data_IF_090524817506
#
_entry.id   IF_090524817506
#
_cell.length_a   1.000
_cell.length_b   1.000
_cell.length_c   1.000
_cell.angle_alpha   90.00
_cell.angle_beta   90.00
_cell.angle_gamma   90.00
#
_symmetry.space_group_name_H-M   'P 1'
#
loop_
_entity.id
_entity.type
_entity.pdbx_description
1 polymer ?
#
# COMPACT_ATOMS: atom_id res chain seq x y z
N UNK A 1 -11.27 11.38 -54.76
CA UNK A 1 -12.47 10.94 -54.42
C UNK A 1 -12.05 9.75 -53.73
N UNK A 2 -11.36 8.79 -54.00
CA UNK A 2 -11.01 7.39 -53.47
C UNK A 2 -10.78 7.38 -52.39
N UNK A 3 -10.03 8.41 -51.35
CA UNK A 3 -9.49 8.32 -50.36
C UNK A 3 -10.63 8.84 -49.31
N UNK A 4 -11.57 9.50 -49.61
CA UNK A 4 -12.62 10.12 -48.12
C UNK A 4 -13.19 8.81 -48.45
N UNK A 5 -13.59 8.15 -49.09
CA UNK A 5 -14.59 6.80 -49.07
C UNK A 5 -14.06 5.59 -48.10
N UNK A 6 -12.55 5.66 -48.45
CA UNK A 6 -11.41 4.34 -47.35
C UNK A 6 -11.95 5.02 -45.96
N UNK A 7 -12.02 6.52 -45.25
CA UNK A 7 -11.91 6.91 -44.19
C UNK A 7 -13.49 7.16 -43.97
N UNK A 8 -14.45 7.22 -44.61
CA UNK A 8 -15.72 7.55 -44.27
C UNK A 8 -16.02 5.41 -43.32
N UNK A 9 -15.54 4.67 -44.58
CA UNK A 9 -15.81 3.46 -44.24
C UNK A 9 -15.06 2.60 -42.89
N UNK A 10 -14.14 3.06 -42.93
CA UNK A 10 -13.59 2.85 -41.30
C UNK A 10 -14.43 3.45 -40.28
N UNK A 11 -15.01 4.89 -40.62
CA UNK A 11 -15.31 5.40 -39.05
C UNK A 11 -16.87 4.73 -38.64
N UNK A 12 -17.11 4.08 -40.06
CA UNK A 12 -18.90 3.32 -39.61
C UNK A 12 -18.21 1.89 -39.02
N UNK A 13 -17.08 1.60 -39.28
CA UNK A 13 -16.93 -0.08 -38.94
C UNK A 13 -15.88 0.30 -37.36
N UNK A 14 -15.96 0.99 -37.11
CA UNK A 14 -15.18 1.33 -35.77
C UNK A 14 -16.33 1.57 -35.00
N UNK A 15 -17.36 2.47 -34.98
CA UNK A 15 -18.43 2.89 -34.63
C UNK A 15 -19.38 1.14 -34.49
N UNK A 16 -19.42 0.75 -35.21
CA UNK A 16 -20.32 -0.57 -35.53
C UNK A 16 -19.58 -2.09 -34.56
N UNK A 17 -18.50 -1.92 -34.64
CA UNK A 17 -17.28 -2.54 -33.45
C UNK A 17 -17.38 -1.77 -31.58
N UNK A 18 -17.33 -0.98 -31.73
CA UNK A 18 -17.45 -0.16 -30.59
C UNK A 18 -19.23 -0.52 -29.88
N UNK A 19 -19.89 -0.13 -30.66
CA UNK A 19 -21.24 -0.72 -30.82
C UNK A 19 -21.99 -2.21 -29.85
N UNK A 20 -21.03 -2.84 -31.25
CA UNK A 20 -20.99 -4.06 -30.26
C UNK A 20 -20.61 -4.83 -28.46
N UNK A 21 -19.29 -4.33 -28.52
CA UNK A 21 -18.56 -4.66 -27.46
C UNK A 21 -18.99 -4.18 -26.28
N UNK A 22 -20.07 -2.89 -26.31
CA UNK A 22 -20.51 -2.08 -24.84
C UNK A 22 -21.78 -2.97 -24.94
N UNK A 23 -22.52 -3.28 -25.83
CA UNK A 23 -23.72 -4.05 -25.93
C UNK A 23 -22.86 -6.08 -25.41
N UNK A 24 -22.46 -6.71 -25.38
CA UNK A 24 -21.40 -7.68 -24.79
C UNK A 24 -20.96 -7.52 -23.44
N UNK A 25 -20.51 -6.42 -23.18
CA UNK A 25 -19.90 -6.02 -21.83
C UNK A 25 -20.95 -5.39 -20.92
N UNK A 26 -22.54 -4.98 -21.94
CA UNK A 26 -23.47 -4.72 -20.86
C UNK A 26 -24.91 -5.87 -20.33
N UNK A 27 -24.62 -6.63 -21.35
CA UNK A 27 -24.91 -8.28 -21.05
C UNK A 27 -24.53 -8.87 -20.19
N UNK A 28 -22.98 -9.30 -20.05
CA UNK A 28 -22.05 -10.12 -18.99
C UNK A 28 -22.46 -9.03 -17.96
N UNK A 29 -22.46 -7.88 -17.35
CA UNK A 29 -22.92 -6.73 -16.03
C UNK A 29 -24.12 -7.69 -15.84
N UNK A 30 -25.16 -7.54 -17.09
CA UNK A 30 -26.26 -7.71 -16.44
C UNK A 30 -26.41 -9.89 -15.84
N UNK A 31 -25.75 -10.56 -16.55
CA UNK A 31 -25.98 -11.86 -16.13
C UNK A 31 -24.60 -11.65 -14.42
N UNK A 32 -24.29 -11.32 -14.58
CA UNK A 32 -23.51 -11.18 -12.70
C UNK A 32 -24.68 -10.55 -11.66
N UNK A 33 -25.32 -9.34 -12.35
CA UNK A 33 -26.06 -9.06 -11.83
C UNK A 33 -27.44 -9.97 -11.36
N UNK A 34 -28.14 -10.57 -12.66
CA UNK A 34 -28.68 -11.68 -11.76
C UNK A 34 -28.50 -12.89 -11.37
N UNK A 35 -27.29 -13.15 -11.39
CA UNK A 35 -26.58 -14.15 -10.21
C UNK A 35 -26.36 -14.03 -9.01
N UNK A 36 -25.92 -12.35 -8.75
CA UNK A 36 -25.79 -11.91 -7.26
C UNK A 36 -27.55 -11.84 -6.58
N UNK A 37 -28.45 -11.06 -7.94
CA UNK A 37 -29.57 -11.60 -7.02
C UNK A 37 -30.33 -12.19 -6.76
N UNK A 38 -30.19 -13.29 -7.49
CA UNK A 38 -30.52 -15.19 -7.01
C UNK A 38 -29.71 -15.67 -5.77
N UNK A 39 -28.49 -15.30 -5.68
CA UNK A 39 -27.86 -15.25 -4.47
C UNK A 39 -28.17 -14.87 -3.62
N UNK A 40 -28.68 -13.55 -3.45
CA UNK A 40 -28.94 -12.67 -2.71
C UNK A 40 -30.66 -13.44 -1.48
N UNK A 41 -31.66 -13.65 -2.95
CA UNK A 41 -32.86 -14.32 -2.73
C UNK A 41 -32.93 -15.77 -2.15
N UNK A 42 -31.48 -16.23 -2.52
CA UNK A 42 -31.84 -17.86 -1.80
C UNK A 42 -30.81 -17.42 -0.74
N UNK A 43 -30.39 -16.78 -0.22
CA UNK A 43 -29.91 -15.99 1.46
C UNK A 43 -30.56 -15.62 2.19
N UNK A 44 -31.78 -14.93 1.70
CA UNK A 44 -33.53 -14.51 2.24
C UNK A 44 -34.22 -15.80 2.47
N UNK A 45 -34.38 -16.69 1.64
CA UNK A 45 -35.14 -17.92 1.57
C UNK A 45 -34.63 -18.78 2.53
N UNK A 46 -33.05 -18.86 2.76
CA UNK A 46 -32.81 -19.95 3.83
C UNK A 46 -32.90 -19.13 5.51
N UNK A 47 -32.92 -17.67 5.45
CA UNK A 47 -33.14 -17.15 6.43
C UNK A 47 -34.18 -17.07 7.01
N UNK A 48 -35.07 -16.87 6.21
CA UNK A 48 -36.69 -17.14 6.50
C UNK A 48 -37.36 -18.59 6.52
N UNK A 49 -36.47 -19.46 5.99
CA UNK A 49 -36.94 -21.14 7.15
C UNK A 49 -35.97 -20.98 8.25
N UNK A 50 -34.93 -20.43 8.73
CA UNK A 50 -34.71 -20.22 9.88
C UNK A 50 -35.61 -19.85 10.80
N UNK A 51 -35.96 -18.28 10.97
CA UNK A 51 -37.01 -17.82 11.52
C UNK A 51 -38.42 -18.48 11.42
N UNK A 52 -38.90 -19.31 10.61
CA UNK A 52 -40.02 -20.33 10.74
C UNK A 52 -39.62 -21.48 11.63
N UNK A 53 -38.40 -21.76 11.16
CA UNK A 53 -38.17 -23.22 12.32
C UNK A 53 -37.92 -22.70 13.37
N UNK A 54 -37.44 -21.32 14.03
CA UNK A 54 -37.23 -20.79 15.24
C UNK A 54 -38.66 -20.61 16.01
N UNK A 55 -39.53 -20.03 14.97
CA UNK A 55 -41.10 -19.51 15.63
C UNK A 55 -42.10 -20.64 15.90
N UNK A 56 -41.66 -22.05 15.56
CA UNK A 56 -42.20 -23.25 15.68
C UNK A 56 -42.39 -23.80 17.19
N UNK A 57 -41.13 -23.20 17.71
CA UNK A 57 -40.85 -24.19 19.16
C UNK A 57 -40.74 -22.94 20.94
N UNK A 58 -41.61 -21.72 20.20
CA UNK A 58 -41.83 -21.06 21.52
C UNK A 58 -43.23 -20.78 21.47
N UNK A 59 -43.99 -21.23 22.30
CA UNK A 59 -45.04 -20.81 22.70
C UNK A 59 -45.12 -20.03 23.96
N UNK A 60 -45.37 -18.70 24.12
CA UNK A 60 -45.81 -17.63 25.50
C UNK A 60 -44.41 -17.25 26.12
N UNK A 61 -44.00 -16.25 26.09
CA UNK A 61 -43.94 -14.73 27.06
C UNK A 61 -43.75 -13.74 26.13
N UNK A 62 -44.87 -12.88 25.69
CA UNK A 62 -45.01 -11.33 25.62
C UNK A 62 -44.03 -10.72 26.75
N UNK A 63 -43.01 -9.84 26.58
CA UNK A 63 -43.25 -8.51 27.47
C UNK A 63 -42.30 -7.87 26.83
N UNK A 64 -42.45 -6.53 26.49
CA UNK A 64 -42.03 -5.13 25.90
C UNK A 64 -40.88 -4.68 26.48
N UNK A 65 -39.72 -4.04 26.48
CA UNK A 65 -39.12 -3.09 26.71
C UNK A 65 -38.15 -2.59 25.55
N UNK A 66 -38.48 -1.62 24.52
CA UNK A 66 -37.09 -0.55 24.47
C UNK A 66 -36.81 0.44 25.65
N UNK A 67 -35.32 0.85 25.20
CA UNK A 67 -34.97 1.91 26.03
C UNK A 67 -33.45 1.75 26.45
N UNK A 68 -32.78 2.78 25.94
CA UNK A 68 -31.63 3.44 26.68
C UNK A 68 -30.47 3.08 27.48
N UNK A 69 -29.03 2.99 26.80
CA UNK A 69 -28.43 3.98 27.32
C UNK A 69 -27.31 4.06 28.69
N UNK A 70 -26.57 4.15 28.61
CA UNK A 70 -24.95 4.29 29.90
C UNK A 70 -24.71 3.10 30.92
N UNK A 71 -23.44 2.99 30.60
CA UNK A 71 -22.57 2.63 32.16
C UNK A 71 -23.11 2.37 33.13
N UNK A 72 -22.69 0.94 34.11
CA UNK A 72 -22.36 1.53 35.10
C UNK A 72 -20.97 0.21 35.67
N UNK A 73 -19.70 0.54 36.34
CA UNK A 73 -19.00 -0.26 36.85
C UNK A 73 -19.75 -0.92 38.10
N UNK A 74 -19.97 -2.14 38.63
CA UNK A 74 -19.08 -2.48 39.54
C UNK A 74 -18.77 -4.27 39.87
N UNK A 75 -18.35 -4.56 40.33
CA UNK A 75 -17.72 -6.44 41.01
C UNK A 75 -18.59 -6.73 41.59
N UNK A 76 -19.13 -7.84 41.02
CA UNK A 76 -19.14 -9.43 42.27
C UNK A 76 -18.88 -10.50 41.79
N UNK A 77 -17.64 -11.39 41.98
CA UNK A 77 -17.31 -12.89 41.93
C UNK A 77 -17.94 -13.69 43.30
N UNK A 78 -19.25 -14.61 42.11
CA UNK A 78 -19.27 -15.47 42.71
C UNK A 78 -20.29 -16.49 41.47
N UNK A 79 -19.94 -17.34 41.35
CA UNK A 79 -20.52 -18.54 40.63
C UNK A 79 -20.78 -18.54 39.29
N UNK A 80 -19.62 -18.87 38.10
CA UNK A 80 -19.39 -19.45 36.93
C UNK A 80 -19.91 -20.62 36.84
N UNK A 81 -21.25 -21.59 36.59
CA UNK A 81 -21.10 -23.02 36.12
C UNK A 81 -20.00 -23.31 35.01
N UNK A 82 -18.66 -24.18 35.33
CA UNK A 82 -17.46 -24.38 34.92
C UNK A 82 -17.90 -25.36 33.22
N UNK A 83 -19.04 -25.39 32.75
CA UNK A 83 -19.18 -26.27 31.49
C UNK A 83 -19.75 -25.25 30.12
N UNK A 84 -19.46 -23.90 30.29
CA UNK A 84 -19.59 -23.19 29.18
C UNK A 84 -17.88 -22.64 28.84
N UNK A 85 -16.69 -23.13 28.93
CA UNK A 85 -15.52 -22.58 29.08
C UNK A 85 -14.85 -23.70 27.58
N UNK A 86 -15.43 -24.50 27.52
CA UNK A 86 -15.02 -25.75 26.30
C UNK A 86 -15.30 -25.81 24.78
N UNK A 87 -16.22 -24.69 24.69
CA UNK A 87 -16.66 -24.99 22.88
C UNK A 87 -15.46 -24.22 22.21
N UNK A 88 -14.68 -25.50 21.73
CA UNK A 88 -13.42 -24.59 20.77
C UNK A 88 -14.09 -24.12 19.56
N UNK A 89 -13.77 -23.05 18.33
CA UNK A 89 -14.33 -22.83 17.14
C UNK A 89 -15.05 -23.74 16.55
N UNK A 90 -16.13 -23.30 16.59
CA UNK A 90 -17.12 -24.85 15.61
C UNK A 90 -16.93 -24.96 14.25
N UNK A 91 -16.50 -26.56 14.09
CA UNK A 91 -16.58 -26.76 12.29
C UNK A 91 -16.76 -26.16 11.29
N UNK A 92 -17.97 -25.31 11.26
CA UNK A 92 -18.66 -24.52 10.75
C UNK A 92 -17.84 -23.17 10.41
N UNK A 93 -16.88 -22.67 11.83
CA UNK A 93 -16.22 -21.54 11.98
C UNK A 93 -14.79 -21.90 11.23
N UNK A 94 -14.31 -23.31 11.78
CA UNK A 94 -12.82 -23.30 10.78
C UNK A 94 -13.01 -23.60 9.31
N UNK A 95 -14.12 -24.10 8.93
CA UNK A 95 -14.19 -24.03 7.68
C UNK A 95 -14.92 -22.74 6.91
N UNK A 96 -15.20 -21.77 7.77
CA UNK A 96 -15.60 -20.58 6.67
C UNK A 96 -14.01 -19.68 6.88
N UNK A 97 -13.59 -19.53 7.90
CA UNK A 97 -12.04 -19.25 7.93
C UNK A 97 -10.85 -19.68 6.85
N UNK A 98 -11.13 -21.21 6.97
CA UNK A 98 -10.23 -21.82 5.48
C UNK A 98 -10.85 -21.43 4.12
N UNK A 99 -12.38 -21.05 4.27
CA UNK A 99 -12.81 -21.02 3.09
C UNK A 99 -12.28 -19.34 1.95
N UNK A 100 -12.17 -18.52 3.59
CA UNK A 100 -11.89 -17.06 3.34
C UNK A 100 -10.36 -17.23 3.41
N UNK A 101 -9.16 -17.87 3.84
CA UNK A 101 -8.06 -18.03 3.65
C UNK A 101 -7.70 -18.51 1.73
N UNK A 102 -8.17 -19.63 1.58
CA UNK A 102 -8.54 -20.29 0.24
C UNK A 102 -8.41 -18.76 -0.48
N UNK A 103 -9.56 -17.94 -0.35
CA UNK A 103 -10.18 -16.96 -1.30
C UNK A 103 -9.48 -15.56 -1.35
N UNK A 104 -8.80 -15.76 -0.29
CA UNK A 104 -7.50 -14.61 0.02
C UNK A 104 -6.27 -14.99 -1.05
N UNK A 105 -5.96 -16.23 -1.05
CA UNK A 105 -4.90 -16.98 -1.69
C UNK A 105 -5.14 -16.93 -2.84
N UNK A 106 -6.34 -16.68 -3.63
CA UNK A 106 -6.88 -16.78 -4.80
C UNK A 106 -6.81 -15.76 -5.21
N UNK A 107 -7.05 -14.52 -4.32
CA UNK A 107 -7.17 -12.97 -5.06
C UNK A 107 -5.48 -12.59 -4.82
N UNK A 108 -4.93 -12.74 -3.85
CA UNK A 108 -3.31 -12.59 -4.28
C UNK A 108 -3.20 -13.01 -5.16
N UNK A 109 -3.16 -14.46 -5.71
CA UNK A 109 -2.67 -14.99 -7.01
C UNK A 109 -3.33 -14.79 -8.69
N UNK A 110 -4.27 -13.76 -8.38
CA UNK A 110 -4.52 -12.91 -9.04
C UNK A 110 -4.60 -11.53 -9.24
N UNK A 111 -3.80 -11.29 -8.72
CA UNK A 111 -3.15 -9.56 -8.23
C UNK A 111 -1.73 -9.37 -9.40
N UNK A 112 -2.08 -8.37 -10.07
CA UNK A 112 -0.72 -7.80 -11.08
C UNK A 112 0.17 -7.80 -9.68
N UNK A 113 1.80 -7.75 -9.99
CA UNK A 113 2.59 -7.56 -9.57
C UNK A 113 2.74 -6.31 -9.46
N UNK A 114 3.73 -5.30 -8.48
CA UNK A 114 3.87 -4.56 -8.31
C UNK A 114 5.02 -4.16 -9.08
N UNK A 115 5.13 -2.86 -9.87
CA UNK A 115 6.07 -2.38 -10.53
C UNK A 115 6.93 -2.11 -9.57
N UNK A 116 8.41 -2.63 -9.54
CA UNK A 116 9.96 -2.34 -8.80
C UNK A 116 10.84 -1.63 -9.67
N UNK A 117 11.83 -1.58 -9.05
CA UNK A 117 13.38 -1.26 -10.06
C UNK A 117 14.39 -2.29 -9.08
N UNK A 118 14.29 -3.31 -9.83
CA UNK A 118 15.29 -3.83 -9.56
C UNK A 118 16.75 -4.09 -10.17
N UNK A 119 17.29 -2.94 -10.91
CA UNK A 119 18.02 -2.79 -11.36
C UNK A 119 19.59 -1.92 -10.83
N UNK A 120 18.83 -2.09 -9.24
CA UNK A 120 20.20 -1.26 -8.32
C UNK A 120 21.19 -2.35 -7.75
N UNK A 121 21.94 -2.25 -8.02
CA UNK A 121 23.29 -3.04 -7.37
C UNK A 121 23.55 -2.37 -5.92
N UNK A 122 23.48 -3.22 -4.53
CA UNK A 122 23.43 -2.68 -3.57
C UNK A 122 24.79 -2.44 -3.08
N UNK A 123 25.67 -3.55 -3.63
CA UNK A 123 27.36 -3.40 -3.47
C UNK A 123 27.61 -2.12 -4.09
N UNK A 124 27.51 -2.10 -5.20
CA UNK A 124 27.65 -0.55 -5.85
C UNK A 124 27.45 0.74 -5.37
N UNK A 125 26.25 0.38 -4.60
CA UNK A 125 25.75 1.75 -4.05
C UNK A 125 26.20 2.08 -2.92
N UNK A 126 26.43 0.68 -2.35
CA UNK A 126 27.40 1.04 -1.06
C UNK A 126 28.52 1.66 -1.16
N UNK A 127 29.68 0.98 -2.39
CA UNK A 127 30.58 1.87 -2.20
C UNK A 127 30.66 2.92 -2.72
N UNK A 128 29.66 3.38 -3.44
CA UNK A 128 29.39 5.10 -4.05
C UNK A 128 29.22 5.54 -2.21
N UNK A 129 28.45 4.85 -1.58
CA UNK A 129 28.01 5.82 -0.25
C UNK A 129 28.97 5.87 0.77
N UNK A 130 29.88 4.69 0.78
CA UNK A 130 31.38 4.85 1.14
C UNK A 130 31.99 6.05 0.80
N UNK A 131 32.25 6.12 -0.03
CA UNK A 131 33.55 7.19 -1.04
C UNK A 131 32.68 8.42 -0.48
N UNK A 132 31.50 8.82 -0.72
CA UNK A 132 30.51 10.14 -0.22
C UNK A 132 31.08 10.01 1.39
N UNK A 133 31.05 9.48 1.94
CA UNK A 133 31.29 9.62 3.36
C UNK A 133 32.87 9.80 3.62
N UNK A 134 33.77 9.64 2.96
CA UNK A 134 35.29 9.87 2.71
C UNK A 134 35.54 11.35 3.80
N UNK A 135 34.90 12.15 3.28
CA UNK A 135 34.80 13.93 3.82
C UNK A 135 34.19 14.38 5.07
N UNK A 136 33.36 13.12 4.99
CA UNK A 136 32.25 13.37 6.42
C UNK A 136 33.15 13.28 7.79
N UNK A 137 32.52 14.27 8.62
CA UNK A 137 33.14 13.41 9.89
C UNK A 137 32.28 12.67 10.99
N UNK A 138 32.12 11.31 10.87
CA UNK A 138 31.56 10.61 11.43
C UNK A 138 32.03 10.34 13.02
N UNK A 139 30.81 9.87 13.86
CA UNK A 139 31.35 9.29 15.00
C UNK A 139 31.34 7.66 14.87
N UNK A 140 31.73 7.44 16.25
CA UNK A 140 32.11 5.75 16.65
C UNK A 140 31.19 5.36 15.90
N UNK A 141 29.96 5.65 16.51
CA UNK A 141 28.68 5.05 16.51
C UNK A 141 27.97 4.88 15.41
N UNK A 142 27.92 6.19 14.32
CA UNK A 142 27.70 6.10 13.29
C UNK A 142 29.05 5.07 12.02
N UNK A 143 30.40 5.27 12.38
CA UNK A 143 31.25 4.34 11.32
C UNK A 143 30.79 2.81 11.84
N UNK A 144 30.15 2.54 13.22
CA UNK A 144 29.33 1.24 13.32
C UNK A 144 28.59 1.24 12.42
N UNK A 145 27.39 2.41 12.11
CA UNK A 145 26.24 1.82 11.44
C UNK A 145 26.75 1.60 9.88
N UNK A 146 27.51 2.08 9.32
CA UNK A 146 28.45 1.95 8.14
C UNK A 146 28.80 0.73 7.94
N UNK A 147 29.34 -0.17 8.73
CA UNK A 147 29.92 -1.12 8.85
C UNK A 147 28.78 -1.90 8.52
N UNK A 148 27.55 -1.94 9.83
CA UNK A 148 26.65 -3.15 9.52
C UNK A 148 25.59 -2.69 8.53
N UNK A 149 25.85 -1.40 7.76
CA UNK A 149 24.93 -1.35 6.45
C UNK A 149 25.59 -1.97 5.38
N UNK A 150 27.25 -2.29 5.40
CA UNK A 150 28.24 -3.14 5.03
C UNK A 150 27.93 -4.74 4.85
N UNK A 151 27.76 -4.97 6.26
CA UNK A 151 27.06 -6.28 6.31
C UNK A 151 26.03 -6.67 5.56
N UNK A 152 24.50 -5.53 5.97
CA UNK A 152 23.69 -6.29 5.16
C UNK A 152 23.52 -5.89 3.52
N UNK A 153 23.78 -4.91 2.80
CA UNK A 153 24.07 -4.84 1.73
C UNK A 153 25.15 -5.37 0.85
N UNK A 154 26.39 -5.82 1.38
CA UNK A 154 27.30 -6.78 0.84
C UNK A 154 27.92 -7.87 0.83
N UNK A 155 27.46 -8.35 2.21
CA UNK A 155 27.95 -9.27 2.83
C UNK A 155 26.54 -10.04 2.98
N UNK A 156 25.19 -9.81 2.51
CA UNK A 156 24.42 -10.23 2.62
C UNK A 156 23.40 -11.03 4.14
N UNK A 157 24.23 -10.11 5.04
CA UNK A 157 23.59 -10.72 6.51
C UNK A 157 21.96 -10.46 6.73
N UNK A 158 21.41 -10.78 7.26
CA UNK A 158 20.12 -10.41 7.93
C UNK A 158 19.96 -8.82 8.46
N UNK A 159 18.66 -8.16 8.56
CA UNK A 159 18.53 -6.73 8.99
C UNK A 159 19.03 -6.95 10.44
N UNK A 160 18.82 -8.21 11.17
CA UNK A 160 19.50 -7.72 12.26
C UNK A 160 20.89 -7.38 13.07
N UNK A 161 21.85 -7.35 12.13
CA UNK A 161 23.19 -6.80 12.11
C UNK A 161 22.75 -5.19 12.31
N UNK A 162 21.70 -4.68 11.39
CA UNK A 162 20.96 -2.94 12.03
C UNK A 162 20.87 -2.80 13.51
N UNK A 163 21.96 -2.01 14.14
CA UNK A 163 21.65 -1.74 15.81
C UNK A 163 20.62 -0.67 15.56
N UNK A 164 20.25 -0.57 16.79
CA UNK A 164 19.06 0.60 17.28
C UNK A 164 19.42 2.31 16.78
N UNK A 165 20.55 2.49 16.67
CA UNK A 165 21.39 3.64 16.29
C UNK A 165 21.20 3.80 14.74
N UNK A 166 21.18 2.41 13.94
CA UNK A 166 21.31 3.02 12.65
C UNK A 166 20.31 3.88 11.60
N UNK A 167 19.49 4.12 12.16
CA UNK A 167 17.90 4.94 11.42
C UNK A 167 18.39 6.38 12.58
N UNK A 168 19.01 6.50 13.39
CA UNK A 168 19.41 8.13 13.83
C UNK A 168 20.33 8.10 12.99
N UNK A 169 21.53 7.50 12.79
CA UNK A 169 22.10 8.01 11.61
C UNK A 169 21.76 8.09 10.19
N UNK A 170 21.17 6.97 9.49
CA UNK A 170 20.08 7.82 8.19
C UNK A 170 19.60 9.12 8.39
N UNK A 171 19.07 9.22 9.41
CA UNK A 171 18.06 10.48 9.79
C UNK A 171 19.13 11.33 10.09
N UNK A 172 20.32 11.61 10.37
CA UNK A 172 21.32 12.60 10.47
C UNK A 172 21.75 12.83 8.57
N UNK A 173 21.93 12.02 8.49
CA UNK A 173 22.53 11.79 6.58
C UNK A 173 21.43 13.10 5.86
N UNK A 174 20.29 12.65 6.27
CA UNK A 174 19.25 12.98 5.12
C UNK A 174 19.28 14.69 5.85
N UNK A 175 19.17 14.73 7.02
CA UNK A 175 18.69 16.19 7.64
C UNK A 175 19.43 17.31 7.52
N UNK A 176 21.08 16.57 8.15
CA UNK A 176 21.88 17.58 7.85
C UNK A 176 22.36 18.39 6.70
N UNK A 177 22.02 19.39 6.46
CA UNK A 177 22.55 20.24 5.36
C UNK A 177 23.66 20.85 5.44
N UNK A 178 24.30 20.64 6.30
CA UNK A 178 26.06 20.93 6.06
C UNK A 178 26.46 19.79 5.18
N UNK A 179 25.97 18.58 4.94
CA UNK A 179 26.21 17.15 4.14
C UNK A 179 25.96 18.13 2.44
N UNK A 180 27.17 17.49 2.03
CA UNK A 180 26.43 17.39 0.69
C UNK A 180 25.58 16.32 0.12
N UNK A 181 24.77 17.19 -1.12
CA UNK A 181 23.83 16.16 -1.74
C UNK A 181 23.95 14.91 -1.95
N UNK A 182 24.89 14.90 -2.58
CA UNK A 182 25.74 13.55 -3.36
C UNK A 182 25.18 12.46 -2.13
N UNK A 183 25.95 12.47 -0.93
CA UNK A 183 25.97 11.63 0.68
C UNK A 183 24.26 11.29 0.19
N UNK A 184 23.45 12.27 0.80
CA UNK A 184 22.07 12.07 0.69
C UNK A 184 21.51 11.19 -0.56
N UNK A 185 21.91 11.39 -1.56
CA UNK A 185 21.45 10.55 -2.84
C UNK A 185 22.03 9.41 -2.87
N UNK A 186 23.54 8.94 -2.20
CA UNK A 186 24.01 7.56 -2.35
C UNK A 186 23.28 6.99 -1.05
N UNK A 187 23.04 7.63 0.08
CA UNK A 187 21.99 7.38 1.26
C UNK A 187 20.59 6.54 0.64
N UNK A 188 19.80 7.16 -0.14
CA UNK A 188 18.72 6.80 -0.57
C UNK A 188 18.75 5.88 -1.51
N UNK A 189 19.91 5.72 -2.39
CA UNK A 189 20.30 4.43 -2.87
C UNK A 189 20.47 3.65 -2.74
N UNK A 190 21.57 3.41 -1.25
CA UNK A 190 21.72 1.98 -0.55
C UNK A 190 20.45 1.96 0.02
N UNK A 191 19.17 2.75 0.48
CA UNK A 191 17.83 2.24 0.75
C UNK A 191 17.10 1.78 0.00
N UNK A 192 17.31 2.19 -1.39
CA UNK A 192 16.24 1.75 -2.29
C UNK A 192 16.67 0.48 -2.86
N UNK A 193 18.27 -0.59 -2.82
CA UNK A 193 18.50 -1.29 -2.83
C UNK A 193 18.11 -2.31 -1.78
N UNK A 194 17.92 -1.96 -0.22
CA UNK A 194 17.76 -2.40 1.26
C UNK A 194 16.25 -2.63 0.85
N UNK A 195 15.28 -1.56 0.35
CA UNK A 195 13.90 -1.88 0.06
C UNK A 195 13.22 -3.32 -0.71
N UNK A 196 14.17 -3.81 -1.34
CA UNK A 196 13.88 -5.24 -2.08
C UNK A 196 14.27 -6.52 -1.53
N UNK A 197 14.57 -6.43 -0.09
CA UNK A 197 15.03 -7.23 0.47
C UNK A 197 13.59 -7.67 1.60
N UNK A 198 13.31 -8.91 1.97
CA UNK A 198 11.83 -9.15 2.54
C UNK A 198 12.25 -8.68 4.41
N UNK A 199 13.21 -8.95 4.49
CA UNK A 199 13.46 -8.56 5.86
C UNK A 199 13.41 -7.32 6.42
N UNK A 200 13.77 -5.93 5.25
CA UNK A 200 13.48 -4.70 5.88
C UNK A 200 12.92 -3.72 6.00
N UNK A 201 11.59 -4.58 6.00
CA UNK A 201 10.35 -4.33 7.23
C UNK A 201 10.58 -4.07 8.79
N UNK A 202 11.40 -5.00 8.94
CA UNK A 202 11.86 -4.55 10.40
C UNK A 202 12.95 -3.66 10.84
N UNK A 203 13.36 -2.61 10.17
CA UNK A 203 13.97 -1.80 10.25
C UNK A 203 12.57 -0.88 10.24
N UNK A 204 11.75 -0.52 9.02
CA UNK A 204 10.64 0.25 8.75
C UNK A 204 10.04 0.74 10.02
N UNK A 205 9.63 -0.92 10.68
CA UNK A 205 8.82 -0.50 12.29
C UNK A 205 9.90 0.19 12.93
N UNK A 206 10.89 -0.04 13.06
CA UNK A 206 11.53 1.05 14.22
C UNK A 206 11.38 2.53 13.89
N UNK A 207 11.60 2.64 12.82
CA UNK A 207 11.53 4.08 12.49
C UNK A 207 10.11 5.28 13.24
N UNK A 208 9.01 4.05 13.84
CA UNK A 208 7.79 4.64 15.04
C UNK A 208 8.84 6.00 16.15
N UNK A 209 9.92 6.04 16.60
CA UNK A 209 10.42 6.49 17.16
C UNK A 209 10.67 8.18 16.59
N UNK A 210 11.27 8.26 15.30
CA UNK A 210 11.75 9.55 14.68
C UNK A 210 11.17 9.92 13.85
N UNK A 211 10.62 8.45 13.05
CA UNK A 211 9.84 9.15 11.80
C UNK A 211 10.86 9.49 10.66
N UNK A 212 12.01 9.29 10.91
CA UNK A 212 13.25 9.96 10.20
C UNK A 212 13.01 9.97 8.62
N UNK A 213 12.51 8.23 7.50
CA UNK A 213 12.49 8.54 6.95
C UNK A 213 11.53 9.60 5.97
N UNK A 214 10.15 9.67 6.56
CA UNK A 214 8.52 10.15 6.22
C UNK A 214 9.00 11.52 6.20
N UNK A 215 9.79 11.95 7.40
CA UNK A 215 9.95 13.21 7.99
C UNK A 215 10.55 13.94 6.67
N UNK A 216 11.15 13.33 5.93
CA UNK A 216 12.32 13.45 4.81
C UNK A 216 11.30 13.87 3.83
N UNK A 217 10.34 12.33 3.28
CA UNK A 217 9.96 12.30 2.50
C UNK A 217 8.86 13.22 2.12
N UNK A 218 8.50 13.66 3.06
CA UNK A 218 7.23 15.14 3.54
C UNK A 218 7.81 16.17 2.60
N UNK A 219 9.24 16.70 2.72
CA UNK A 219 9.67 17.54 2.21
C UNK A 219 10.20 17.74 0.63
N UNK A 220 10.03 16.66 0.00
CA UNK A 220 10.17 16.32 -1.51
C UNK A 220 10.60 17.33 -2.33
N UNK A 221 9.62 18.60 -2.24
CA UNK A 221 9.54 19.44 -3.18
C UNK A 221 10.36 20.34 -2.77
N UNK A 222 11.40 20.67 -1.93
CA UNK A 222 12.57 21.53 -1.64
C UNK A 222 13.77 20.66 -1.78
N UNK A 223 13.99 19.29 -2.25
CA UNK A 223 14.81 18.68 -2.18
C UNK A 223 15.49 18.74 -3.64
N UNK A 224 16.48 18.48 -4.06
CA UNK A 224 17.29 18.39 -5.50
C UNK A 224 16.62 17.96 -6.08
N UNK A 225 16.73 17.91 -7.60
CA UNK A 225 16.02 16.54 -8.31
C UNK A 225 16.81 15.11 -8.30
N UNK A 226 18.00 14.82 -7.91
CA UNK A 226 18.32 13.63 -7.91
C UNK A 226 18.42 13.11 -6.51
N UNK A 227 17.44 13.88 -5.48
CA UNK A 227 17.48 13.33 -4.46
C UNK A 227 15.78 12.94 -4.18
N UNK A 228 15.08 13.72 -5.46
CA UNK A 228 13.66 13.41 -5.58
C UNK A 228 13.51 12.06 -6.33
N UNK A 229 14.54 11.80 -7.16
CA UNK A 229 14.43 10.65 -8.02
C UNK A 229 14.95 9.48 -7.11
N UNK A 230 16.29 9.95 -6.31
CA UNK A 230 16.57 8.55 -5.17
C UNK A 230 15.54 8.19 -4.15
N UNK A 231 14.60 9.14 -3.30
CA UNK A 231 13.80 8.64 -2.90
C UNK A 231 12.17 8.74 -2.98
N UNK A 232 12.37 8.65 -4.00
CA UNK A 232 11.09 8.16 -5.12
C UNK A 232 11.28 6.87 -5.62
N UNK A 233 12.28 6.02 -6.07
CA UNK A 233 12.72 4.72 -5.96
C UNK A 233 12.99 4.55 -4.87
N UNK A 234 12.98 4.43 -4.15
CA UNK A 234 13.39 4.36 -2.43
C UNK A 234 11.78 3.79 -2.04
N UNK A 235 11.29 4.67 -2.33
CA UNK A 235 9.62 4.29 -1.70
C UNK A 235 8.70 3.53 -2.48
N UNK A 236 9.19 3.51 -4.00
CA UNK A 236 8.54 1.96 -5.20
C UNK A 236 8.78 0.98 -4.56
N UNK A 237 10.11 0.79 -4.67
CA UNK A 237 11.03 -0.89 -4.33
C UNK A 237 10.51 -0.89 -3.10
N UNK A 238 9.77 -0.38 -2.16
CA UNK A 238 9.20 -0.79 -0.90
C UNK A 238 7.83 -1.49 -1.46
N UNK A 239 7.24 -1.41 -2.86
CA UNK A 239 6.41 -2.17 -2.78
C UNK A 239 6.52 -3.89 -3.32
N UNK A 240 7.57 -3.94 -2.96
CA UNK A 240 8.04 -5.20 -3.70
C UNK A 240 7.51 -6.01 -2.85
N UNK A 241 7.73 -5.90 -1.35
CA UNK A 241 7.40 -6.79 -0.03
C UNK A 241 5.96 -6.19 0.88
N UNK A 242 5.11 -7.14 0.92
CA UNK A 242 3.77 -6.41 1.52
C UNK A 242 3.97 -6.13 2.99
N UNK A 243 4.92 -6.11 3.78
CA UNK A 243 4.83 -6.00 4.67
C UNK A 243 5.45 -4.36 4.88
N UNK A 244 6.63 -4.04 4.03
CA UNK A 244 6.84 -2.83 3.53
C UNK A 244 6.00 -1.79 2.96
N UNK A 245 5.25 -2.61 2.04
CA UNK A 245 4.43 -1.68 1.56
C UNK A 245 2.96 -1.26 2.23
N UNK A 246 2.40 -2.17 3.08
CA UNK A 246 1.80 -1.82 4.02
C UNK A 246 2.23 -0.71 5.37
N UNK A 247 3.59 -0.65 5.77
CA UNK A 247 4.43 0.26 6.66
C UNK A 247 4.16 1.66 6.04
N UNK A 248 4.42 1.84 4.51
CA UNK A 248 4.19 3.13 3.85
C UNK A 248 2.60 3.43 3.79
N UNK A 249 1.41 2.92 3.80
CA UNK A 249 0.19 3.46 3.81
C UNK A 249 -0.38 3.13 5.18
N UNK A 250 0.70 3.28 6.12
CA UNK A 250 0.23 3.27 8.00
C UNK A 250 -0.34 4.54 7.72
N UNK A 251 -1.71 4.69 8.68
CA UNK A 251 -2.49 5.76 9.03
C UNK A 251 -2.08 6.71 10.19
N UNK A 252 -1.49 5.84 11.02
CA UNK A 252 -0.70 6.35 12.35
C UNK A 252 -0.20 7.72 12.02
N UNK A 253 -1.01 8.81 13.20
CA UNK A 253 -0.56 10.39 12.62
C UNK A 253 0.35 10.38 13.20
N UNK A 254 1.54 11.32 13.18
CA UNK A 254 2.92 11.96 14.02
C UNK A 254 2.74 13.59 13.93
N UNK A 255 3.52 14.62 14.68
CA UNK A 255 3.29 15.63 14.49
C UNK A 255 4.49 15.80 13.64
N UNK A 256 4.91 16.97 12.37
CA UNK A 256 6.07 17.12 12.08
C UNK A 256 5.80 18.57 11.38
N UNK A 257 6.37 19.41 11.99
CA UNK A 257 6.28 21.16 11.34
C UNK A 257 5.18 21.62 11.63
N UNK A 258 4.25 21.18 12.89
CA UNK A 258 3.02 22.09 13.23
C UNK A 258 2.05 21.26 12.59
N UNK A 259 2.59 20.09 11.53
CA UNK A 259 1.07 19.75 10.57
C UNK A 259 1.09 17.83 11.00
N UNK A 260 -0.47 17.47 11.44
CA UNK A 260 -0.16 15.67 11.08
C UNK A 260 0.02 15.33 9.49
N UNK A 261 1.06 14.63 9.75
CA UNK A 261 1.58 14.11 9.25
C UNK A 261 1.19 12.05 9.42
N UNK A 262 1.17 11.44 8.24
CA UNK A 262 1.21 9.59 8.18
C UNK A 262 1.98 9.50 7.29
N UNK A 263 2.37 7.87 7.51
CA UNK A 263 3.15 7.42 5.94
C UNK A 263 2.30 7.10 4.98
N UNK A 264 0.93 7.30 4.63
CA UNK A 264 0.70 7.56 3.32
C UNK A 264 0.22 8.67 2.76
N UNK A 265 0.41 9.72 4.24
CA UNK A 265 0.48 10.96 3.92
C UNK A 265 2.08 11.33 3.00
N UNK A 266 2.89 11.44 3.80
CA UNK A 266 4.16 11.43 3.09
C UNK A 266 4.49 10.52 1.41
N UNK A 267 3.90 9.41 1.68
CA UNK A 267 4.38 8.41 0.41
C UNK A 267 3.12 9.05 -0.34
N UNK A 268 2.15 9.60 -0.61
CA UNK A 268 1.19 10.24 -1.49
C UNK A 268 2.26 11.42 -1.99
N UNK A 269 2.31 12.20 -1.40
CA UNK A 269 3.24 13.48 -1.54
C UNK A 269 3.79 13.58 -2.53
N UNK A 270 4.92 12.34 -2.30
CA UNK A 270 6.23 11.90 -2.95
C UNK A 270 5.42 11.71 -4.75
N UNK A 271 4.51 10.76 -4.11
CA UNK A 271 3.70 10.02 -5.39
C UNK A 271 3.14 11.09 -6.23
N UNK A 272 2.76 12.32 -6.07
CA UNK A 272 2.09 13.39 -6.79
C UNK A 272 3.24 14.14 -7.54
N UNK A 273 4.50 14.47 -6.40
CA UNK A 273 5.10 15.63 -6.89
C UNK A 273 6.12 14.62 -8.34
N UNK A 274 6.44 13.45 -8.12
CA UNK A 274 7.02 12.49 -8.97
C UNK A 274 6.44 12.82 -10.48
N UNK A 275 5.06 12.77 -10.56
CA UNK A 275 4.24 12.35 -11.44
C UNK A 275 3.49 13.95 -12.13
N UNK A 276 3.84 14.74 -11.85
CA UNK A 276 3.80 16.12 -12.24
C UNK A 276 5.37 16.77 -12.63
N UNK A 277 6.56 15.82 -12.29
CA UNK A 277 7.85 16.33 -12.56
C UNK A 277 8.67 16.23 -14.28
N UNK A 278 8.78 17.35 -14.27
CA UNK A 278 9.17 17.63 -15.79
C UNK A 278 10.53 16.64 -16.35
N UNK A 279 11.13 15.80 -15.15
CA UNK A 279 12.10 14.92 -15.54
C UNK A 279 11.08 13.77 -16.12
N UNK A 280 11.52 12.77 -16.72
CA UNK A 280 10.99 11.83 -17.52
C UNK A 280 11.50 10.44 -16.62
N UNK A 281 12.64 10.64 -15.98
CA UNK A 281 12.96 9.00 -15.11
C UNK A 281 12.29 9.14 -14.26
N UNK A 282 12.21 10.80 -13.08
CA UNK A 282 11.18 10.82 -11.94
C UNK A 282 9.69 10.26 -11.99
N UNK A 283 9.28 10.91 -13.26
CA UNK A 283 7.76 10.34 -13.91
C UNK A 283 7.59 9.42 -13.93
N UNK A 284 8.84 8.42 -14.56
CA UNK A 284 8.49 7.05 -14.40
C UNK A 284 8.16 6.13 -13.34
N UNK A 285 9.33 6.62 -12.12
CA UNK A 285 9.17 6.05 -10.91
C UNK A 285 7.99 6.84 -10.47
N UNK A 286 7.34 7.72 -10.34
CA UNK A 286 6.35 8.19 -9.72
C UNK A 286 4.47 7.62 -10.40
N UNK A 287 4.81 7.10 -11.86
CA UNK A 287 3.80 6.31 -12.39
C UNK A 287 3.70 4.91 -11.70
N UNK A 288 4.89 4.50 -11.65
CA UNK A 288 4.92 3.29 -11.14
C UNK A 288 4.65 3.40 -9.64
N UNK A 289 4.77 3.98 -8.99
CA UNK A 289 4.83 4.24 -7.49
C UNK A 289 3.19 4.20 -7.45
N UNK A 290 2.19 5.27 -8.24
CA UNK A 290 0.85 5.33 -8.09
C UNK A 290 0.26 4.50 -8.35
N UNK A 291 0.89 3.11 -9.47
CA UNK A 291 0.19 2.00 -10.02
C UNK A 291 0.25 1.20 -8.78
N UNK A 292 1.27 0.84 -8.22
CA UNK A 292 1.63 0.43 -6.61
C UNK A 292 0.49 0.61 -6.03
N UNK A 293 0.18 1.92 -5.57
CA UNK A 293 -0.64 2.40 -4.19
C UNK A 293 -1.90 2.03 -4.90
N UNK A 294 -2.25 1.92 -6.09
CA UNK A 294 -3.57 2.40 -6.55
C UNK A 294 -4.29 0.47 -6.72
N UNK A 295 -2.89 -0.63 -6.96
CA UNK A 295 -3.82 -2.04 -7.09
C UNK A 295 -3.43 -2.65 -5.65
N UNK A 296 -2.81 -1.56 -4.60
CA UNK A 296 -3.06 -2.40 -3.07
C UNK A 296 -3.81 -2.52 -2.49
N UNK A 297 -4.64 -3.74 -2.45
CA UNK A 297 -6.04 -3.53 -1.79
C UNK A 297 -5.74 -3.47 0.41
N UNK A 298 -6.14 -2.22 0.18
CA UNK A 298 -6.05 -1.87 2.06
C UNK A 298 -7.32 -2.54 2.09
N UNK A 299 -7.46 -3.37 3.55
CA UNK A 299 -8.42 -3.78 4.28
C UNK A 299 -9.12 -2.75 4.77
N UNK A 300 -8.20 -1.64 4.87
CA UNK A 300 -9.34 -0.39 6.08
C UNK A 300 -8.88 0.77 5.34
N UNK A 301 -8.89 1.32 3.94
CA UNK A 301 -8.61 2.62 3.79
C UNK A 301 -10.16 2.99 3.24
N UNK A 302 -10.65 3.65 4.54
CA UNK A 302 -11.65 5.05 4.03
C UNK A 302 -10.90 5.85 3.42
N UNK A 303 -11.48 6.30 2.32
CA UNK A 303 -10.70 7.30 1.28
C UNK A 303 -10.76 8.53 2.50
N UNK A 304 -9.71 9.05 3.50
CA UNK A 304 -8.92 10.08 3.79
C UNK A 304 -8.89 11.17 3.21
N UNK A 305 -9.92 12.14 2.56
CA UNK A 305 -9.99 13.31 1.70
C UNK A 305 -10.20 13.30 0.33
N UNK A 306 -11.43 13.99 0.17
CA UNK A 306 -11.69 14.11 -1.53
C UNK A 306 -10.79 14.79 -2.41
N UNK A 307 -9.44 15.70 -1.99
CA UNK A 307 -8.59 16.24 -2.93
C UNK A 307 -6.92 14.84 -3.02
N UNK A 308 -7.19 13.71 -2.81
CA UNK A 308 -6.12 13.00 -2.74
C UNK A 308 -7.11 12.06 -3.80
N UNK A 309 -8.31 11.47 -3.80
CA UNK A 309 -9.33 10.88 -4.56
C UNK A 309 -9.61 11.64 -6.25
N UNK A 310 -9.39 12.72 -5.78
CA UNK A 310 -9.17 13.34 -7.75
C UNK A 310 -7.79 13.09 -8.15
N UNK A 311 -7.56 13.13 -7.52
CA UNK A 311 -6.27 13.08 -8.43
C UNK A 311 -5.42 11.84 -8.71
N UNK A 312 -5.68 10.85 -7.44
CA UNK A 312 -5.55 9.26 -8.39
C UNK A 312 -6.71 9.11 -9.25
N UNK A 313 -7.87 9.46 -9.02
CA UNK A 313 -9.46 8.82 -10.02
C UNK A 313 -8.95 9.71 -11.90
N UNK A 314 -8.20 11.23 -11.49
CA UNK A 314 -8.41 11.74 -12.47
C UNK A 314 -6.53 11.44 -13.36
N UNK A 315 -5.70 10.74 -12.63
CA UNK A 315 -4.68 9.78 -13.40
C UNK A 315 -5.27 8.27 -13.87
N UNK A 316 -5.85 7.80 -13.46
CA UNK A 316 -6.34 6.61 -13.26
C UNK A 316 -7.23 6.44 -15.01
N UNK A 317 -7.70 7.41 -14.97
CA UNK A 317 -8.58 7.80 -16.04
C UNK A 317 -7.65 8.29 -17.09
N UNK A 318 -6.74 8.91 -16.70
CA UNK A 318 -5.56 9.19 -18.00
C UNK A 318 -4.24 7.65 -18.24
N UNK A 319 -4.64 6.33 -17.40
CA UNK A 319 -4.24 4.85 -17.72
C UNK A 319 -4.80 4.61 -19.16
N UNK A 320 -5.94 5.13 -19.47
CA UNK A 320 -6.44 5.54 -21.19
C UNK A 320 -5.92 5.64 -21.99
N UNK A 321 -5.50 7.01 -21.78
CA UNK A 321 -4.73 8.03 -22.60
C UNK A 321 -3.36 7.54 -22.35
N UNK A 322 -2.13 7.69 -21.51
CA UNK A 322 -0.71 7.04 -21.32
C UNK A 322 -0.71 5.30 -22.20
N UNK A 323 -1.76 4.59 -22.09
CA UNK A 323 -1.21 3.28 -22.94
C UNK A 323 -1.47 3.34 -24.13
N UNK A 324 -1.77 4.89 -24.63
CA UNK A 324 -1.80 4.61 -26.37
C UNK A 324 -0.54 4.95 -26.44
N UNK A 325 0.18 5.93 -25.73
CA UNK A 325 1.69 6.63 -26.22
C UNK A 325 2.59 5.42 -26.16
N UNK A 326 2.87 4.01 -25.75
CA UNK A 326 3.88 3.36 -25.41
C UNK A 326 3.44 2.07 -26.49
N UNK A 327 2.44 2.27 -26.98
CA UNK A 327 2.03 1.46 -28.86
C UNK A 327 1.68 2.09 -29.93
N UNK A 328 2.47 3.43 -30.02
CA UNK A 328 2.72 4.23 -31.39
C UNK A 328 4.03 4.55 -32.21
#
# INVERSE_FOLDING_TARGET
MITASISYSRIILNTSVDGTVRRAASQELGARRSTLAEKLARKERRRDKKRKKQGRGRGDRADDDDAEMAEAVETAAAGVPEDLSRAGPSSDALAAEADERREEELRKRNRDPPIVFTDIDGVQEFEKFSKALETVELTPEERQSVDELQQYLVQGEGSWVLGDDFLAFIGRVLRDASLAAEVRVCCLRCLAAAALREDVSLVLHQDRRHHALLNYAHDVDRHSPPEQYALALFLCNLFENISSSEWLLYISEWEYNGQPLSNIRATTKVTVHSCLSSDTALRDVGTALMYNIATKEVKTVVCIQPTTSYSLVLILNLRHVLARSLYS
#
